data_IF_764018956689
#
_entry.id   IF_764018956689
#
_cell.length_a   1.000
_cell.length_b   1.000
_cell.length_c   1.000
_cell.angle_alpha   90.00
_cell.angle_beta   90.00
_cell.angle_gamma   90.00
#
_symmetry.space_group_name_H-M   'P 1'
#
loop_
_entity.id
_entity.type
_entity.pdbx_description
1 polymer ?
#
# COMPACT_ATOMS: atom_id res chain seq x y z
N UNK A 1 -20.21 -0.57 42.94
CA UNK A 1 -19.45 -1.27 41.82
C UNK A 1 -18.66 -0.34 41.87
N UNK A 2 -17.19 -1.40 42.63
CA UNK A 2 -16.23 -0.23 42.43
C UNK A 2 -15.82 -0.22 40.18
N UNK A 3 -15.08 0.59 39.90
CA UNK A 3 -14.59 0.85 38.92
C UNK A 3 -13.30 0.55 38.49
N UNK A 4 -12.80 -0.49 38.20
CA UNK A 4 -11.23 -1.21 37.84
C UNK A 4 -10.63 -0.41 36.20
N UNK A 5 -9.76 0.61 37.07
CA UNK A 5 -8.97 0.90 35.85
C UNK A 5 -7.98 0.45 35.68
N UNK A 6 -7.85 -0.39 34.20
CA UNK A 6 -7.22 -0.71 33.84
C UNK A 6 -5.49 -0.25 33.64
N UNK A 7 -4.67 -0.65 34.64
CA UNK A 7 -3.39 -0.32 34.18
C UNK A 7 -2.26 -0.84 33.86
N UNK A 8 -2.14 -0.58 32.83
CA UNK A 8 -1.33 -1.47 31.93
C UNK A 8 -0.02 -1.54 32.29
N UNK A 9 1.05 -2.13 32.46
CA UNK A 9 2.29 -1.61 32.98
C UNK A 9 2.89 -1.03 33.83
N UNK A 10 3.15 -1.95 35.16
CA UNK A 10 3.92 -1.26 36.13
C UNK A 10 4.42 -2.87 36.24
N UNK A 11 6.11 -3.12 35.22
CA UNK A 11 6.83 -4.13 35.85
C UNK A 11 7.95 -3.42 37.23
N UNK A 12 8.60 -4.31 37.69
CA UNK A 12 8.64 -4.20 39.16
C UNK A 12 9.79 -3.66 39.21
N UNK A 13 10.24 -2.75 40.19
CA UNK A 13 11.31 -1.91 40.70
C UNK A 13 12.64 -1.95 40.12
N UNK A 14 13.39 -0.98 39.15
CA UNK A 14 15.07 -1.05 38.94
C UNK A 14 15.06 0.26 37.72
N UNK A 15 15.56 1.50 38.75
CA UNK A 15 16.46 2.46 38.30
C UNK A 15 16.04 2.76 36.69
N UNK A 16 15.31 3.72 36.46
CA UNK A 16 14.95 4.69 35.08
C UNK A 16 16.45 4.76 34.39
N UNK A 17 17.39 3.87 34.12
CA UNK A 17 18.05 3.93 32.43
C UNK A 17 17.90 4.71 31.84
N UNK A 18 18.60 5.49 30.93
CA UNK A 18 18.30 6.04 29.50
C UNK A 18 17.35 4.99 29.04
N UNK A 19 16.40 5.68 28.59
CA UNK A 19 15.78 4.95 27.27
C UNK A 19 16.30 4.74 26.00
N UNK A 20 16.40 3.40 25.61
CA UNK A 20 17.51 2.93 24.41
C UNK A 20 16.65 3.55 23.36
N UNK A 21 17.59 4.17 22.73
CA UNK A 21 16.79 4.97 21.25
C UNK A 21 16.18 3.60 20.76
N UNK A 22 14.92 4.48 20.13
CA UNK A 22 14.27 3.35 19.44
C UNK A 22 14.71 2.60 18.64
N UNK A 23 14.54 1.23 18.76
CA UNK A 23 14.42 -0.33 17.99
C UNK A 23 15.05 -0.15 16.79
N UNK A 24 15.65 -0.86 16.07
CA UNK A 24 16.42 -0.42 14.39
C UNK A 24 15.66 -0.89 13.74
N UNK A 25 13.94 -0.34 13.67
CA UNK A 25 13.01 -0.64 12.86
C UNK A 25 13.03 -0.65 11.31
N UNK A 26 13.96 -1.30 10.68
CA UNK A 26 14.15 -1.10 9.30
C UNK A 26 12.90 -1.47 9.04
N UNK A 27 11.84 -0.22 8.10
CA UNK A 27 10.98 -0.59 7.49
C UNK A 27 11.20 -1.42 6.57
N UNK A 28 9.69 -2.38 6.49
CA UNK A 28 10.02 -3.44 5.17
C UNK A 28 10.44 -3.42 3.64
N UNK A 29 9.99 -1.66 3.56
CA UNK A 29 10.47 -1.42 2.06
C UNK A 29 10.75 0.10 2.36
N UNK A 30 11.90 0.23 1.86
CA UNK A 30 11.93 1.89 1.32
C UNK A 30 10.80 2.71 0.98
N UNK A 31 11.69 3.82 0.84
CA UNK A 31 10.03 5.13 0.38
C UNK A 31 10.62 4.96 -1.28
N UNK A 32 11.75 4.59 -1.88
CA UNK A 32 12.14 4.42 -3.32
C UNK A 32 11.70 3.13 -3.88
N UNK A 33 11.59 1.91 -3.48
CA UNK A 33 10.58 0.75 -3.02
C UNK A 33 9.63 0.99 -3.56
N UNK A 34 8.74 1.76 -2.54
CA UNK A 34 7.34 2.04 -2.74
C UNK A 34 6.87 3.12 -3.87
N UNK A 35 7.70 3.44 -4.13
CA UNK A 35 7.43 4.85 -5.21
C UNK A 35 7.31 3.87 -6.49
N UNK A 36 8.43 2.93 -6.82
CA UNK A 36 8.85 2.05 -7.72
C UNK A 36 7.63 0.82 -7.63
N UNK A 37 7.00 0.31 -6.94
CA UNK A 37 6.31 -0.26 -6.79
C UNK A 37 4.69 0.10 -8.08
N UNK A 38 4.84 1.64 -7.10
CA UNK A 38 3.45 2.42 -7.32
C UNK A 38 3.28 2.60 -9.21
N UNK A 39 4.63 2.94 -9.41
CA UNK A 39 5.17 3.00 -10.96
C UNK A 39 4.72 1.80 -11.58
N UNK A 40 5.64 0.73 -11.65
CA UNK A 40 5.00 -0.26 -12.02
C UNK A 40 3.23 -0.93 -12.05
N UNK A 41 2.65 -0.32 -10.82
CA UNK A 41 1.18 -0.62 -10.68
C UNK A 41 0.47 0.19 -12.30
N UNK A 42 0.89 1.56 -12.40
CA UNK A 42 0.76 2.41 -13.20
C UNK A 42 1.26 1.75 -14.96
N UNK A 43 1.94 2.00 -15.13
CA UNK A 43 2.94 1.60 -16.07
C UNK A 43 2.82 -0.01 -16.66
N UNK A 44 2.60 -0.47 -15.73
CA UNK A 44 2.63 -2.28 -16.28
C UNK A 44 1.66 -3.07 -16.09
N UNK A 45 1.03 -2.99 -14.69
CA UNK A 45 0.01 -3.80 -14.42
C UNK A 45 -1.27 -3.06 -14.92
N UNK A 46 -1.83 -2.15 -14.36
CA UNK A 46 -3.26 -1.37 -14.77
C UNK A 46 -3.36 -1.62 -16.55
N UNK A 47 -2.39 -1.41 -17.39
CA UNK A 47 -2.70 -1.09 -18.73
C UNK A 47 -2.93 -2.31 -19.66
N UNK A 48 -1.84 -3.68 -18.39
CA UNK A 48 -1.88 -4.83 -18.66
C UNK A 48 -3.13 -5.75 -18.57
N UNK A 49 -3.62 -5.27 -17.14
CA UNK A 49 -4.82 -6.49 -16.89
C UNK A 49 -5.85 -5.63 -17.82
N UNK A 50 -6.31 -4.61 -18.02
CA UNK A 50 -7.18 -3.60 -18.69
C UNK A 50 -6.92 -4.44 -20.16
N UNK A 51 -6.09 -4.73 -21.12
CA UNK A 51 -6.01 -5.11 -22.27
C UNK A 51 -6.26 -6.65 -21.98
N UNK A 52 -5.99 -7.42 -21.15
CA UNK A 52 -5.85 -8.97 -20.85
C UNK A 52 -7.61 -9.34 -20.93
N UNK A 53 -8.43 -7.71 -20.56
CA UNK A 53 -9.90 -7.93 -19.92
C UNK A 53 -10.65 -7.67 -21.34
N UNK A 54 -10.30 -6.54 -21.95
CA UNK A 54 -10.59 -6.35 -23.27
C UNK A 54 -10.93 -7.96 -24.27
N UNK A 55 -9.11 -8.02 -24.17
CA UNK A 55 -9.47 -9.48 -24.95
C UNK A 55 -10.72 -10.48 -24.95
N UNK A 56 -10.63 -11.25 -23.44
CA UNK A 56 -11.69 -11.70 -23.17
C UNK A 56 -12.79 -11.48 -23.58
N UNK A 57 -13.64 -10.20 -23.40
CA UNK A 57 -14.65 -9.73 -23.44
C UNK A 57 -15.30 -9.86 -25.18
N UNK A 58 -14.07 -9.62 -26.13
CA UNK A 58 -14.60 -9.93 -27.80
C UNK A 58 -14.13 -11.41 -27.94
N UNK A 59 -13.27 -12.20 -27.54
CA UNK A 59 -14.26 -13.77 -27.60
C UNK A 59 -15.07 -14.06 -27.01
N UNK A 60 -15.41 -13.84 -26.18
CA UNK A 60 -16.91 -14.08 -25.17
C UNK A 60 -17.97 -13.41 -25.83
N UNK A 61 -18.09 -12.28 -26.50
CA UNK A 61 -18.86 -11.50 -27.70
C UNK A 61 -19.58 -12.38 -28.39
N UNK A 62 -17.92 -12.72 -29.32
CA UNK A 62 -18.62 -13.71 -30.36
C UNK A 62 -19.00 -14.97 -30.07
N UNK A 63 -18.48 -15.63 -28.92
CA UNK A 63 -19.21 -16.83 -28.62
C UNK A 63 -20.60 -16.86 -28.24
N UNK A 64 -21.27 -15.76 -27.17
CA UNK A 64 -22.65 -15.37 -26.98
C UNK A 64 -23.35 -15.32 -28.57
N UNK A 65 -22.54 -14.55 -29.01
CA UNK A 65 -23.62 -14.29 -31.00
C UNK A 65 -23.63 -15.64 -31.49
N UNK A 66 -22.50 -16.35 -31.43
CA UNK A 66 -22.72 -18.05 -32.14
C UNK A 66 -23.38 -18.93 -31.49
N UNK A 67 -23.93 -18.61 -30.66
CA UNK A 67 -24.61 -19.26 -29.51
C UNK A 67 -26.20 -18.54 -29.54
N UNK A 68 -26.91 -17.98 -30.06
CA UNK A 68 -27.56 -17.33 -30.21
C UNK A 68 -28.98 -17.69 -30.03
N UNK A 69 -29.98 -17.82 -29.31
CA UNK A 69 -30.99 -18.56 -29.20
C UNK A 69 -30.52 -19.81 -27.96
N UNK A 70 -29.83 -20.37 -27.75
CA UNK A 70 -29.50 -21.72 -26.92
C UNK A 70 -28.94 -20.89 -25.49
N UNK A 71 -29.55 -21.69 -24.79
CA UNK A 71 -29.43 -21.86 -22.84
C UNK A 71 -27.98 -21.17 -22.37
N UNK A 72 -26.96 -21.69 -23.49
CA UNK A 72 -25.36 -21.47 -23.74
C UNK A 72 -24.48 -19.98 -23.51
N UNK A 73 -25.66 -19.60 -24.40
CA UNK A 73 -25.55 -18.23 -24.51
C UNK A 73 -25.73 -16.64 -23.25
N UNK A 74 -27.06 -17.42 -22.59
CA UNK A 74 -27.03 -17.32 -21.53
C UNK A 74 -26.38 -17.26 -20.73
N UNK A 75 -25.89 -18.36 -20.31
CA UNK A 75 -25.01 -19.00 -19.41
C UNK A 75 -23.57 -17.94 -19.78
N UNK A 76 -23.24 -17.96 -20.61
CA UNK A 76 -22.11 -16.99 -21.00
C UNK A 76 -22.25 -15.12 -20.57
N UNK A 77 -23.76 -15.15 -21.09
CA UNK A 77 -23.45 -13.40 -20.85
C UNK A 77 -23.49 -13.67 -19.19
N UNK A 78 -23.74 -14.10 -18.18
CA UNK A 78 -23.77 -14.39 -16.98
C UNK A 78 -22.25 -14.05 -16.82
N UNK A 79 -21.52 -15.08 -17.24
CA UNK A 79 -19.83 -15.16 -17.11
C UNK A 79 -19.48 -14.03 -17.28
N UNK A 80 -20.11 -13.27 -18.29
CA UNK A 80 -19.28 -12.58 -18.86
C UNK A 80 -19.45 -10.74 -18.00
N UNK A 81 -20.46 -11.00 -17.63
CA UNK A 81 -20.63 -10.08 -16.72
C UNK A 81 -20.25 -9.65 -15.29
N UNK A 82 -20.15 -11.10 -14.81
CA UNK A 82 -19.41 -11.37 -13.66
C UNK A 82 -17.78 -11.22 -13.62
N UNK A 83 -17.40 -11.61 -14.88
CA UNK A 83 -16.23 -11.17 -15.24
C UNK A 83 -15.85 -9.33 -15.32
N UNK A 84 -16.68 -8.57 -15.86
CA UNK A 84 -16.60 -7.65 -16.08
C UNK A 84 -16.25 -6.60 -14.56
N UNK A 85 -17.61 -7.03 -13.62
CA UNK A 85 -17.71 -7.04 -12.21
C UNK A 85 -15.70 -7.44 -11.28
N UNK A 86 -15.47 -8.28 -11.51
CA UNK A 86 -14.43 -8.70 -11.03
C UNK A 86 -13.00 -7.93 -11.72
N UNK A 87 -13.10 -7.76 -13.09
CA UNK A 87 -12.13 -6.61 -13.45
C UNK A 87 -11.96 -5.48 -12.81
N UNK A 88 -13.46 -5.09 -12.79
CA UNK A 88 -13.59 -3.41 -12.29
C UNK A 88 -13.05 -3.51 -10.70
N UNK A 89 -13.03 -4.63 -10.26
CA UNK A 89 -12.84 -4.34 -8.80
C UNK A 89 -11.39 -4.41 -8.83
N UNK A 90 -10.65 -5.26 -9.23
CA UNK A 90 -9.37 -5.51 -9.72
C UNK A 90 -8.79 -4.13 -9.64
N UNK A 91 -9.31 -3.28 -10.83
CA UNK A 91 -8.38 -2.00 -11.46
C UNK A 91 -9.03 -1.02 -10.44
N UNK A 92 -9.89 -1.24 -9.67
CA UNK A 92 -10.22 -0.30 -8.27
C UNK A 92 -9.10 -0.32 -7.33
N UNK A 93 -8.70 -1.55 -7.38
CA UNK A 93 -7.66 -2.06 -6.17
C UNK A 93 -6.25 -1.62 -6.09
N UNK A 94 -5.92 -2.22 -7.71
CA UNK A 94 -4.63 -1.24 -8.49
C UNK A 94 -4.73 0.06 -8.00
N UNK A 95 -5.50 0.76 -8.49
CA UNK A 95 -5.29 2.33 -8.61
C UNK A 95 -5.37 2.23 -7.10
N UNK A 96 -5.98 1.74 -5.61
CA UNK A 96 -5.99 2.52 -4.66
C UNK A 96 -4.91 1.81 -3.71
N UNK A 97 -4.03 0.61 -4.49
CA UNK A 97 -2.62 0.19 -3.89
C UNK A 97 -1.58 1.14 -4.46
N UNK A 98 -1.56 1.84 -5.74
CA UNK A 98 -0.66 2.78 -6.25
C UNK A 98 -0.80 3.95 -5.26
N UNK A 99 -2.06 4.38 -5.30
CA UNK A 99 -2.17 5.87 -4.56
C UNK A 99 -1.54 5.73 -2.87
N UNK A 100 -1.82 4.57 -2.49
CA UNK A 100 -1.22 4.06 -0.91
C UNK A 100 -0.02 3.79 -0.90
N UNK A 101 0.72 3.36 -1.88
CA UNK A 101 2.20 3.33 -1.98
C UNK A 101 2.82 4.76 -1.78
N UNK A 102 2.25 5.49 -3.12
CA UNK A 102 3.01 7.17 -3.00
C UNK A 102 2.63 7.81 -1.77
N UNK A 103 1.42 7.73 -1.57
CA UNK A 103 1.08 8.68 0.06
C UNK A 103 1.60 8.26 1.04
N UNK A 104 2.24 6.45 1.20
CA UNK A 104 2.92 6.30 2.28
C UNK A 104 4.55 6.75 1.81
N UNK A 105 5.30 6.35 0.85
CA UNK A 105 6.67 7.46 0.57
C UNK A 105 6.69 8.63 0.58
N UNK A 106 5.81 9.70 0.73
CA UNK A 106 5.68 11.01 0.83
C UNK A 106 6.04 11.07 2.38
N UNK A 107 4.33 10.48 3.31
CA UNK A 107 4.59 10.31 3.92
C UNK A 107 6.23 10.39 4.75
N UNK A 108 6.89 8.92 4.79
CA UNK A 108 8.36 8.92 5.17
C UNK A 108 9.47 9.45 4.39
N UNK A 109 9.51 10.41 3.33
CA UNK A 109 10.30 11.51 3.06
C UNK A 109 10.08 12.79 4.08
N UNK A 110 8.98 12.70 3.95
CA UNK A 110 7.98 14.31 5.44
C UNK A 110 8.96 14.08 6.62
N UNK A 111 8.63 13.00 6.56
CA UNK A 111 9.39 12.42 7.91
C UNK A 111 10.72 12.87 8.79
N UNK A 112 11.68 12.33 7.65
CA UNK A 112 12.96 12.08 7.66
C UNK A 112 13.08 13.32 7.35
N UNK A 113 13.11 14.34 6.84
CA UNK A 113 13.23 15.95 6.57
C UNK A 113 12.79 16.43 7.71
N UNK A 114 11.78 16.43 8.36
CA UNK A 114 11.05 16.75 9.68
C UNK A 114 12.28 16.65 10.46
N UNK A 115 12.62 15.37 11.13
CA UNK A 115 13.24 15.17 11.79
C UNK A 115 14.64 15.29 11.74
N UNK A 116 15.16 15.53 10.81
CA UNK A 116 16.80 16.14 10.32
C UNK A 116 16.87 17.84 10.71
N UNK A 117 16.13 18.08 10.13
CA UNK A 117 15.74 19.77 10.94
C UNK A 117 15.54 19.68 12.17
N UNK A 118 14.88 18.84 12.85
CA UNK A 118 14.50 18.95 14.45
C UNK A 118 16.49 18.65 14.95
N UNK A 119 16.92 18.21 14.56
CA UNK A 119 18.58 17.63 15.08
C UNK A 119 19.24 18.56 14.20
N UNK A 120 19.46 19.20 13.39
CA UNK A 120 20.52 20.09 12.79
C UNK A 120 20.98 20.95 13.86
N UNK A 121 20.19 22.06 14.47
CA UNK A 121 20.83 22.51 15.37
C UNK A 121 21.40 21.97 16.60
N UNK A 122 21.51 20.52 16.79
CA UNK A 122 22.33 20.03 17.82
C UNK A 122 23.77 19.94 17.19
N UNK A 123 23.38 19.04 15.90
CA UNK A 123 24.93 18.94 15.29
C UNK A 123 25.88 20.48 15.27
N UNK A 124 25.03 21.18 15.34
CA UNK A 124 26.02 22.80 14.66
C UNK A 124 26.22 23.27 16.57
N UNK A 125 25.70 22.78 17.77
CA UNK A 125 26.03 23.19 18.96
C UNK A 125 27.29 22.47 19.26
N UNK A 126 27.99 21.43 18.73
CA UNK A 126 28.39 20.36 19.48
C UNK A 126 29.81 21.36 19.57
N UNK A 127 30.43 21.39 21.03
CA UNK A 127 31.68 21.94 21.07
C UNK A 127 32.79 21.44 21.46
N UNK A 128 32.80 20.12 20.64
CA UNK A 128 34.00 18.70 20.56
C UNK A 128 35.09 19.76 19.50
N UNK A 129 34.88 21.10 19.36
CA UNK A 129 36.18 21.69 18.59
C UNK A 129 37.18 21.36 19.71
N UNK A 130 37.67 21.04 20.44
CA UNK A 130 38.95 21.38 21.92
C UNK A 130 39.26 20.32 22.35
N UNK A 131 38.89 19.17 22.47
CA UNK A 131 40.13 17.87 22.41
C UNK A 131 40.90 17.54 21.48
#
# INVERSE_FOLDING_TARGET
>A
MSHVDMRLNSTDGGVAGPVAPGGSGSFGSTPAEKKAAANTIETELEPNTKKAAEHADEATNSAITGFDGWATAAGLKKVSDTWDAQVKNLMGRLSSEKTALRGASGLFVSNDVGLGNQFRPIGTQSKLNGL
#
